data_IF_502627837154
#
_entry.id   IF_502627837154
#
_cell.length_a   1.000
_cell.length_b   1.000
_cell.length_c   1.000
_cell.angle_alpha   90.00
_cell.angle_beta   90.00
_cell.angle_gamma   90.00
#
_symmetry.space_group_name_H-M   'P 1'
#
loop_
_entity.id
_entity.type
_entity.pdbx_description
1 polymer ?
#
# COMPACT_ATOMS: atom_id res chain seq x y z
N UNK A 1 4.22 -2.94 22.54
CA UNK A 1 4.51 -2.02 22.07
C UNK A 1 3.24 -1.59 21.55
N UNK A 2 1.76 -0.64 22.21
CA UNK A 2 0.57 -0.24 21.47
C UNK A 2 0.69 0.76 20.60
N UNK A 3 0.51 0.09 19.19
CA UNK A 3 -0.02 1.16 18.22
C UNK A 3 -1.32 1.75 18.32
N UNK A 4 -1.92 2.82 18.49
CA UNK A 4 -2.76 3.27 18.66
C UNK A 4 -3.13 4.36 17.25
N UNK A 5 -3.87 4.12 16.20
CA UNK A 5 -4.02 5.00 15.39
C UNK A 5 -4.94 6.19 15.78
N UNK A 6 -4.77 7.50 16.02
CA UNK A 6 -5.89 8.35 16.11
C UNK A 6 -6.77 8.36 15.46
N UNK A 7 -8.04 8.21 15.55
CA UNK A 7 -9.09 8.17 14.94
C UNK A 7 -9.57 9.68 14.16
N UNK A 8 -9.16 9.31 13.26
CA UNK A 8 -10.05 10.77 11.77
C UNK A 8 -9.69 9.97 10.54
N UNK A 9 -9.15 8.94 9.74
CA UNK A 9 -9.20 8.46 8.74
C UNK A 9 -10.08 8.27 8.36
N UNK A 10 -11.59 9.03 7.51
CA UNK A 10 -12.25 8.88 6.95
C UNK A 10 -11.68 7.46 5.53
N UNK A 11 -12.18 6.14 5.82
CA UNK A 11 -11.83 5.26 5.28
C UNK A 11 -12.75 5.70 3.50
N UNK A 12 -12.22 5.61 2.93
CA UNK A 12 -12.62 5.47 1.39
C UNK A 12 -13.39 4.20 1.16
N UNK A 13 -14.18 3.53 0.91
CA UNK A 13 -14.62 2.45 0.36
C UNK A 13 -14.13 2.20 -1.47
N UNK A 14 -13.22 1.10 -0.75
CA UNK A 14 -12.66 0.61 -2.23
C UNK A 14 -12.70 0.56 -3.74
N UNK A 15 -12.42 1.29 -4.31
CA UNK A 15 -13.20 1.21 -6.05
C UNK A 15 -12.39 2.39 -6.84
N UNK A 16 -11.27 3.11 -6.30
CA UNK A 16 -10.18 4.01 -7.30
C UNK A 16 -9.05 4.47 -6.14
N UNK A 17 -7.91 3.50 -5.63
CA UNK A 17 -6.82 4.16 -5.81
C UNK A 17 -5.55 4.88 -6.40
N UNK A 18 -4.82 5.45 -6.21
CA UNK A 18 -3.97 6.29 -6.56
C UNK A 18 -2.67 5.53 -6.41
N UNK A 19 -1.66 6.11 -7.39
CA UNK A 19 -0.23 5.58 -6.83
C UNK A 19 0.36 6.42 -5.81
N UNK A 20 0.93 5.79 -5.09
CA UNK A 20 1.67 6.39 -3.60
C UNK A 20 0.16 5.58 -2.64
N UNK A 21 -0.92 5.45 -2.89
CA UNK A 21 -1.72 4.97 -1.41
C UNK A 21 -1.24 4.15 -0.57
N UNK A 22 -1.08 3.84 0.27
CA UNK A 22 -0.49 2.72 1.21
C UNK A 22 -2.31 2.06 1.54
N UNK A 23 -2.07 0.10 1.43
CA UNK A 23 -2.82 -0.76 1.41
C UNK A 23 -2.35 -1.17 2.47
N UNK A 24 -3.46 -2.16 3.55
CA UNK A 24 -3.28 -2.75 5.06
C UNK A 24 -4.17 -3.95 4.71
N UNK A 25 -3.34 -5.30 4.54
CA UNK A 25 -4.02 -6.25 5.18
C UNK A 25 -4.93 -6.43 5.73
N UNK A 26 -5.91 -7.35 6.06
CA UNK A 26 -6.94 -8.17 6.95
C UNK A 26 -6.18 -8.90 7.78
N UNK A 27 -4.83 -9.07 7.88
CA UNK A 27 -3.75 -10.10 8.70
C UNK A 27 -3.70 -9.13 10.18
N UNK A 28 -3.26 -10.20 11.27
CA UNK A 28 -3.12 -9.61 12.16
C UNK A 28 -1.50 -10.47 12.63
N UNK A 29 -0.47 -9.64 12.80
CA UNK A 29 -0.65 -8.25 12.32
C UNK A 29 -0.73 -7.83 11.18
N UNK A 30 -1.29 -6.56 10.78
CA UNK A 30 -2.06 -6.29 9.62
C UNK A 30 -0.63 -5.47 8.79
N UNK A 31 -0.05 -5.84 7.91
CA UNK A 31 0.95 -5.33 6.85
C UNK A 31 0.67 -4.24 6.18
N UNK A 32 1.70 -3.12 6.13
CA UNK A 32 1.48 -1.94 5.65
C UNK A 32 2.49 -1.84 3.88
N UNK A 33 1.60 -1.86 2.82
CA UNK A 33 2.17 -2.53 1.42
C UNK A 33 1.93 -0.53 0.31
N UNK A 34 2.81 -0.82 -0.02
CA UNK A 34 2.71 0.77 -0.95
C UNK A 34 3.24 0.38 -2.49
N UNK A 35 2.30 0.47 -3.63
CA UNK A 35 2.47 0.84 -5.20
C UNK A 35 4.09 2.03 -4.75
N UNK A 36 5.13 1.95 -5.92
CA UNK A 36 5.95 3.08 -6.23
C UNK A 36 6.08 2.89 -7.20
N UNK A 37 6.23 4.08 -8.02
CA UNK A 37 6.64 4.02 -9.73
C UNK A 37 8.22 4.01 -9.61
N UNK A 38 8.59 3.35 -10.23
CA UNK A 38 10.26 3.62 -10.73
C UNK A 38 10.75 3.87 -11.80
N UNK A 39 11.08 5.13 -11.93
CA UNK A 39 11.34 5.72 -13.47
C UNK A 39 12.22 5.05 -14.04
N UNK A 40 13.22 4.37 -13.31
CA UNK A 40 14.32 4.04 -14.08
C UNK A 40 14.29 2.55 -14.21
N UNK A 41 13.50 2.08 -14.04
CA UNK A 41 12.93 0.88 -14.66
C UNK A 41 12.12 0.87 -16.21
N UNK A 42 12.34 0.39 -16.84
CA UNK A 42 11.56 0.11 -18.62
C UNK A 42 10.66 -0.88 -18.52
N UNK A 43 10.79 -1.87 -17.55
CA UNK A 43 10.19 -3.11 -18.01
C UNK A 43 9.12 -3.24 -17.13
N UNK A 44 8.92 -3.44 -15.49
CA UNK A 44 8.43 -3.49 -14.73
C UNK A 44 8.14 -1.94 -13.93
N UNK A 45 8.01 -0.80 -14.01
CA UNK A 45 8.17 0.43 -13.29
C UNK A 45 7.49 0.72 -12.35
N UNK A 46 6.15 0.12 -11.92
CA UNK A 46 5.40 -0.45 -10.79
C UNK A 46 5.80 -1.63 -9.88
N UNK A 47 5.81 -1.11 -8.71
CA UNK A 47 6.39 -2.06 -7.78
C UNK A 47 5.75 -1.99 -6.52
N UNK A 48 5.28 -3.09 -6.07
CA UNK A 48 4.48 -3.94 -4.95
C UNK A 48 5.60 -3.93 -3.43
N UNK A 49 5.84 -2.55 -2.58
CA UNK A 49 7.02 -2.29 -1.61
C UNK A 49 5.71 -3.28 -0.34
N UNK A 50 6.43 -3.85 0.40
CA UNK A 50 5.96 -3.70 1.57
C UNK A 50 6.65 -3.11 2.58
N UNK A 51 6.34 -1.94 3.56
CA UNK A 51 6.58 -1.05 4.17
C UNK A 51 7.29 -1.38 5.70
N UNK A 52 6.81 -2.93 6.30
CA UNK A 52 6.91 -3.32 7.78
C UNK A 52 8.61 -3.70 7.29
N UNK A 53 8.73 -4.46 6.40
CA UNK A 53 10.52 -4.70 6.34
C UNK A 53 11.18 -4.09 4.95
N UNK A 54 10.43 -3.31 3.92
CA UNK A 54 11.18 -2.73 2.73
C UNK A 54 11.39 -3.27 1.73
N UNK A 55 10.63 -4.69 2.10
CA UNK A 55 11.38 -5.56 0.80
C UNK A 55 10.38 -5.25 -0.29
N UNK A 56 10.56 -5.56 -1.72
CA UNK A 56 9.86 -5.45 -2.82
C UNK A 56 9.52 -6.88 -2.55
N UNK A 57 7.93 -6.91 -3.40
CA UNK A 57 7.40 -8.51 -3.31
C UNK A 57 7.19 -8.47 -5.34
N UNK A 58 6.28 -7.69 -5.89
CA UNK A 58 5.79 -7.59 -7.32
C UNK A 58 6.20 -6.62 -7.72
N UNK A 59 6.70 -6.96 -8.98
CA UNK A 59 6.83 -5.71 -9.72
C UNK A 59 5.63 -5.88 -11.40
N UNK A 60 5.56 -5.09 -11.54
CA UNK A 60 4.19 -4.76 -12.89
C UNK A 60 4.87 -3.97 -13.99
N UNK A 61 3.93 -4.21 -15.19
CA UNK A 61 4.56 -3.67 -16.23
C UNK A 61 3.89 -1.85 -16.46
N UNK A 62 2.32 -2.85 -15.84
CA UNK A 62 0.98 -1.01 -16.08
C UNK A 62 0.75 -1.21 -14.18
N UNK A 63 0.08 -0.07 -14.35
CA UNK A 63 -0.26 0.05 -12.70
C UNK A 63 -1.26 -1.27 -12.89
N UNK A 64 -1.50 -2.04 -11.15
CA UNK A 64 -2.05 -3.05 -10.90
C UNK A 64 -3.01 -3.04 -10.42
N UNK A 65 -4.33 -3.89 -10.84
CA UNK A 65 -5.51 -3.57 -10.08
C UNK A 65 -5.82 -4.23 -8.73
N UNK A 66 -6.55 -3.62 -7.94
CA UNK A 66 -6.73 -4.53 -7.02
C UNK A 66 -6.47 -5.64 -6.18
N UNK A 67 -7.47 -6.23 -7.58
CA UNK A 67 -7.42 -7.90 -7.12
C UNK A 67 -5.92 -8.56 -7.52
N UNK A 68 -4.81 -8.03 -8.46
CA UNK A 68 -3.99 -8.00 -8.63
C UNK A 68 -3.25 -7.93 -7.14
N UNK A 69 -3.31 -6.91 -6.77
CA UNK A 69 -2.61 -6.41 -5.40
C UNK A 69 -3.24 -7.59 -4.23
N UNK A 70 -4.31 -7.55 -4.08
CA UNK A 70 -4.79 -8.77 -3.12
C UNK A 70 -4.49 -10.32 -3.01
N UNK A 71 -3.99 -10.63 -4.56
CA UNK A 71 -3.30 -11.74 -5.42
C UNK A 71 -2.23 -12.03 -4.35
N UNK A 72 -1.25 -11.01 -4.40
CA UNK A 72 0.09 -11.03 -3.67
C UNK A 72 0.47 -10.91 -2.45
N UNK A 73 -0.25 -9.69 -2.13
CA UNK A 73 -0.51 -9.73 -0.45
C UNK A 73 -2.01 -9.98 0.58
N UNK A 74 -2.92 -10.66 -0.28
CA UNK A 74 -3.78 -11.12 0.50
C UNK A 74 -4.67 -10.06 0.71
N UNK A 75 -5.98 -10.38 1.42
CA UNK A 75 -7.23 -9.61 1.33
C UNK A 75 -6.57 -7.90 1.71
N UNK A 76 -7.09 -6.68 1.24
CA UNK A 76 -6.92 -5.57 1.58
C UNK A 76 -7.96 -5.29 2.30
N UNK A 77 -8.00 -4.99 3.84
CA UNK A 77 -8.89 -4.19 4.65
C UNK A 77 -9.58 -2.96 4.05
N UNK A 78 -8.59 -2.07 4.27
CA UNK A 78 -9.03 -0.78 3.96
C UNK A 78 -7.74 0.40 3.20
N UNK A 79 -7.42 0.87 2.23
CA UNK A 79 -6.83 1.91 1.67
C UNK A 79 -6.36 3.63 2.77
N UNK A 80 -5.18 3.85 3.28
CA UNK A 80 -4.79 5.31 3.65
C UNK A 80 -4.40 5.98 2.30
N UNK A 81 -5.21 7.07 1.65
CA UNK A 81 -4.37 8.15 0.41
C UNK A 81 -3.21 8.50 0.83
N UNK A 82 -2.13 9.14 0.04
CA UNK A 82 -1.17 9.49 0.17
C UNK A 82 -1.41 11.01 0.71
N UNK A 83 -2.51 11.91 0.00
CA UNK A 83 -2.68 12.77 0.87
C UNK A 83 -2.68 12.87 2.39
N UNK A 84 -3.34 11.17 3.16
CA UNK A 84 -3.34 11.90 3.94
C UNK A 84 -2.36 11.70 5.12
N UNK A 85 -1.72 10.82 4.55
CA UNK A 85 -0.06 10.13 5.26
C UNK A 85 0.57 10.78 5.48
N UNK A 86 0.53 11.39 6.91
CA UNK A 86 1.19 12.01 8.07
C UNK A 86 2.72 11.29 8.51
N UNK A 87 3.89 11.50 7.79
CA UNK A 87 5.07 10.77 8.39
C UNK A 87 5.51 11.24 9.45
N UNK A 88 5.47 11.16 10.93
CA UNK A 88 6.19 11.66 12.00
C UNK A 88 7.38 11.23 12.34
N UNK A 89 8.17 11.55 11.83
CA UNK A 89 9.89 10.99 11.97
C UNK A 89 10.20 11.41 13.85
N UNK A 90 10.43 10.79 14.27
CA UNK A 90 11.13 11.01 15.62
C UNK A 90 12.63 10.87 15.91
#
# INVERSE_FOLDING_TARGET
MDYSFGTLIKYKAIGNFKLGDVFFTDDEPSSAYKIIYDSTETKYPYILLCLDNAISIQSFDELPTLEDIEENIGKVKFTVPSENLLLVVR
#
